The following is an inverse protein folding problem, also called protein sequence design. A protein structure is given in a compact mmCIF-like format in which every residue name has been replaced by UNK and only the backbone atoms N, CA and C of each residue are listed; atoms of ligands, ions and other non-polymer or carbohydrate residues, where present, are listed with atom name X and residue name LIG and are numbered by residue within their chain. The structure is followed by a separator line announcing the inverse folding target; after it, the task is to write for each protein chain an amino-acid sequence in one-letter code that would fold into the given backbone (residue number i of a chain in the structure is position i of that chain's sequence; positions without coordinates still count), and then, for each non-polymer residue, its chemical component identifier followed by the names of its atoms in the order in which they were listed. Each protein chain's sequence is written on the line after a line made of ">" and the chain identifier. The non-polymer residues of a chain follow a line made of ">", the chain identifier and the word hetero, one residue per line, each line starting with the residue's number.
data_IF_559584901990
#
_entry.id   IF_559584901990
#
_cell.length_a   1.000
_cell.length_b   1.000
_cell.length_c   1.000
_cell.angle_alpha   90.00
_cell.angle_beta   90.00
_cell.angle_gamma   90.00
#
_symmetry.space_group_name_H-M   'P 1'
#
loop_
_entity.id
_entity.type
_entity.pdbx_description
1 polymer ?
#
# COMPACT_ATOMS: atom_id res chain seq x y z
N UNK A 1 -23.44 8.99 3.57
CA UNK A 1 -23.08 9.59 2.67
C UNK A 1 -21.60 9.12 2.47
N UNK A 2 -21.24 7.82 1.50
CA UNK A 2 -20.39 7.40 1.01
C UNK A 2 -19.50 8.68 0.25
N UNK A 3 -18.61 9.15 0.65
CA UNK A 3 -18.09 10.37 -0.27
C UNK A 3 -17.35 9.25 -1.17
N UNK A 4 -18.13 9.36 -2.53
CA UNK A 4 -17.75 8.65 -3.68
C UNK A 4 -16.81 9.22 -4.22
N UNK A 5 -15.73 8.86 -3.77
CA UNK A 5 -13.92 9.09 -4.36
C UNK A 5 -14.34 8.39 -5.62
N UNK A 6 -13.63 8.74 -6.76
CA UNK A 6 -13.60 7.84 -8.18
C UNK A 6 -13.23 6.40 -7.81
N UNK A 7 -12.12 6.23 -7.46
CA UNK A 7 -11.59 5.23 -6.99
C UNK A 7 -12.50 4.08 -6.05
N UNK A 8 -13.67 4.61 -4.96
CA UNK A 8 -14.40 3.61 -4.45
C UNK A 8 -15.81 3.15 -5.36
N UNK A 9 -16.06 4.39 -6.38
CA UNK A 9 -17.20 4.01 -7.23
C UNK A 9 -16.23 2.78 -8.40
N UNK A 10 -15.44 2.86 -8.73
CA UNK A 10 -14.30 1.76 -9.49
C UNK A 10 -14.36 0.65 -9.08
N UNK A 11 -14.03 0.47 -7.38
CA UNK A 11 -13.83 -0.66 -6.98
C UNK A 11 -15.15 -1.34 -7.16
N UNK A 12 -16.17 -0.76 -6.05
CA UNK A 12 -17.71 -1.30 -6.23
C UNK A 12 -18.05 -1.64 -7.58
N UNK A 13 -17.48 -1.21 -8.63
CA UNK A 13 -18.36 -2.20 -10.01
C UNK A 13 -16.63 -2.60 -10.71
N UNK A 14 -15.34 -2.86 -10.35
CA UNK A 14 -14.90 -3.73 -11.19
C UNK A 14 -13.38 -4.03 -9.88
N UNK A 15 -12.90 -5.04 -10.03
CA UNK A 15 -11.84 -5.48 -9.86
C UNK A 15 -10.51 -4.53 -9.70
N UNK A 16 -10.21 -3.39 -8.15
CA UNK A 16 -9.37 -2.54 -8.28
C UNK A 16 -8.68 -2.70 -7.36
N UNK A 17 -7.26 -2.82 -7.98
CA UNK A 17 -5.94 -2.59 -7.22
C UNK A 17 -5.23 -1.39 -7.34
N UNK A 18 -4.31 -0.52 -6.01
CA UNK A 18 -3.59 0.63 -6.37
C UNK A 18 -2.61 0.29 -6.50
N UNK A 19 -1.96 0.69 -7.36
CA UNK A 19 -0.62 0.49 -7.87
C UNK A 19 0.73 1.70 -7.45
N UNK A 20 1.32 1.69 -6.14
CA UNK A 20 2.11 2.29 -5.83
C UNK A 20 3.23 2.69 -6.12
N UNK A 21 3.50 3.78 -7.30
CA UNK A 21 5.06 3.88 -8.02
C UNK A 21 5.68 4.57 -7.47
N UNK A 22 6.87 3.96 -7.33
CA UNK A 22 8.16 4.72 -5.96
C UNK A 22 9.34 4.87 -7.24
N UNK A 23 9.71 5.87 -6.81
CA UNK A 23 11.00 6.63 -8.08
C UNK A 23 12.53 5.66 -7.36
N UNK A 24 13.28 4.58 -7.74
CA UNK A 24 14.11 3.98 -6.97
C UNK A 24 15.22 4.90 -6.98
N UNK A 25 15.74 5.39 -7.88
CA UNK A 25 16.49 6.08 -7.78
C UNK A 25 17.07 7.43 -6.66
N UNK A 26 15.63 7.91 -5.88
CA UNK A 26 15.64 8.88 -5.27
C UNK A 26 14.83 8.20 -3.92
N UNK A 27 14.89 6.81 -3.87
CA UNK A 27 14.51 6.32 -2.83
C UNK A 27 15.84 5.51 -2.05
N UNK A 28 17.21 5.34 -2.72
CA UNK A 28 18.10 5.28 -2.16
C UNK A 28 18.48 5.98 -0.87
N UNK A 29 17.95 6.76 -0.81
CA UNK A 29 18.06 7.50 0.54
C UNK A 29 17.30 7.51 1.46
N UNK A 30 17.67 6.51 2.95
CA UNK A 30 16.80 5.96 3.61
C UNK A 30 15.56 7.03 4.47
N UNK A 31 16.27 8.45 4.33
CA UNK A 31 14.72 9.30 5.16
C UNK A 31 13.58 9.51 3.45
N UNK A 32 14.25 9.35 2.68
CA UNK A 32 13.26 9.58 1.72
C UNK A 32 12.59 7.81 1.28
N UNK A 33 13.27 7.00 1.79
CA UNK A 33 12.45 5.66 1.77
C UNK A 33 11.52 5.56 2.61
N UNK A 34 11.45 6.04 3.70
CA UNK A 34 10.90 6.13 4.81
C UNK A 34 9.69 7.01 5.10
N UNK A 35 9.84 8.24 3.81
CA UNK A 35 8.65 9.21 4.32
C UNK A 35 8.12 8.20 2.59
N UNK A 36 8.37 8.28 1.80
CA UNK A 36 7.52 7.10 1.00
C UNK A 36 6.77 5.97 1.24
N UNK A 37 7.61 5.52 2.48
CA UNK A 37 6.53 3.98 2.72
C UNK A 37 5.32 4.66 3.72
N UNK A 38 5.86 5.73 4.72
CA UNK A 38 4.68 6.26 5.45
C UNK A 38 3.53 6.67 4.54
N UNK A 39 4.07 6.92 3.61
CA UNK A 39 2.71 7.37 2.46
C UNK A 39 2.07 6.12 1.96
N UNK A 40 2.41 5.10 1.27
CA UNK A 40 1.78 4.42 1.07
C UNK A 40 1.25 3.66 1.90
N UNK A 41 1.46 3.47 3.29
CA UNK A 41 0.73 3.17 4.16
C UNK A 41 -0.55 3.84 4.48
N UNK A 42 -0.38 4.94 4.58
CA UNK A 42 -1.80 6.14 4.56
C UNK A 42 -2.78 5.87 3.39
N UNK A 43 -1.95 5.60 1.96
CA UNK A 43 -3.01 5.28 1.20
C UNK A 43 -3.34 3.79 1.12
N UNK A 44 -2.82 3.34 1.56
CA UNK A 44 -3.46 1.75 2.10
C UNK A 44 -4.62 1.63 2.73
N UNK A 45 -4.31 2.16 3.80
CA UNK A 45 -4.97 2.09 4.97
C UNK A 45 -6.29 2.88 4.51
N UNK A 46 -6.57 4.22 4.14
CA UNK A 46 -7.58 4.43 3.47
C UNK A 46 -8.56 3.97 2.32
N UNK A 47 -7.98 3.51 1.40
CA UNK A 47 -8.54 2.68 0.18
C UNK A 47 -8.66 1.33 0.45
N UNK A 48 -8.41 0.76 1.49
CA UNK A 48 -8.75 -0.55 1.59
C UNK A 48 -8.85 -1.59 0.93
N UNK A 49 -8.00 -1.07 -0.58
CA UNK A 49 -7.72 -1.68 -1.58
C UNK A 49 -6.40 -3.02 -1.30
N UNK A 50 -6.34 -3.97 -2.51
CA UNK A 50 -5.23 -4.54 -2.51
C UNK A 50 -4.06 -3.80 -2.87
N UNK A 51 -3.24 -3.69 -2.30
CA UNK A 51 -1.90 -2.94 -2.76
C UNK A 51 -0.73 -3.16 -2.48
N UNK A 52 -0.13 -2.38 -4.17
CA UNK A 52 1.39 -3.48 -5.02
C UNK A 52 2.01 -2.13 -5.06
N UNK A 53 3.46 -2.08 -3.89
CA UNK A 53 4.53 -1.01 -4.34
C UNK A 53 5.24 -1.48 -5.34
N UNK A 54 5.19 -0.44 -6.42
CA UNK A 54 6.19 -0.51 -7.80
C UNK A 54 7.37 0.01 -8.06
N UNK A 55 8.34 -0.01 -7.59
CA UNK A 55 9.91 0.25 -7.63
C UNK A 55 10.17 0.64 -9.29
N UNK A 56 9.77 1.35 -9.59
CA UNK A 56 9.90 2.16 -11.32
C UNK A 56 11.86 2.33 -11.10
N UNK A 57 12.01 2.19 -12.58
CA UNK A 57 13.46 3.01 -13.25
C UNK A 57 14.30 2.11 -12.37
N UNK A 58 14.23 0.81 -12.33
CA UNK A 58 15.45 -0.87 -12.11
C UNK A 58 16.48 -0.51 -12.97
N UNK A 59 16.32 0.03 -14.05
CA UNK A 59 17.41 0.45 -14.93
C UNK A 59 18.15 1.20 -14.86
N UNK A 60 18.08 2.15 -14.10
CA UNK A 60 19.40 3.29 -13.70
C UNK A 60 19.81 2.43 -12.05
N UNK A 61 19.07 2.63 -11.04
CA UNK A 61 19.62 1.85 -9.91
C UNK A 61 18.59 0.98 -9.75
N UNK A 62 19.28 -0.19 -8.88
CA UNK A 62 18.99 -1.78 -8.61
C UNK A 62 18.01 -1.48 -7.53
N UNK A 63 16.89 -1.94 -7.14
CA UNK A 63 15.62 -1.67 -5.62
C UNK A 63 15.66 -2.95 -4.93
N UNK A 64 17.03 -3.58 -5.14
CA UNK A 64 17.18 -4.85 -3.72
C UNK A 64 17.67 -4.07 -2.96
N UNK A 65 18.31 -2.84 -2.68
CA UNK A 65 18.37 -2.08 -1.50
C UNK A 65 17.14 -1.76 -0.66
N UNK A 66 16.63 -1.42 -1.33
CA UNK A 66 14.97 -1.37 -0.85
C UNK A 66 14.21 -2.71 -0.11
N UNK A 67 14.66 -3.30 -0.92
CA UNK A 67 13.49 -4.56 -0.48
C UNK A 67 14.47 -4.90 0.81
N UNK A 68 16.00 -5.12 0.61
CA UNK A 68 17.04 -5.06 1.93
C UNK A 68 16.71 -5.16 3.09
N UNK A 69 16.06 -3.36 2.83
CA UNK A 69 15.45 -2.20 3.96
C UNK A 69 14.37 -2.60 4.54
N UNK A 70 13.15 -3.78 3.60
CA UNK A 70 11.77 -3.76 4.00
C UNK A 70 11.61 -5.38 5.09
N UNK A 71 12.97 -6.23 4.48
CA UNK A 71 12.93 -7.20 5.30
C UNK A 71 13.49 -7.46 6.23
N UNK A 72 15.17 -6.46 6.56
CA UNK A 72 16.25 -6.61 7.47
C UNK A 72 15.85 -4.83 8.03
N UNK A 73 15.21 -4.13 9.13
CA UNK A 73 15.22 -3.30 9.73
C UNK A 73 16.60 -2.78 10.43
N UNK A 74 16.82 -4.05 10.84
CA UNK A 74 18.89 -3.18 11.45
C UNK A 74 19.45 -2.59 10.20
N UNK A 75 19.10 -3.46 9.20
CA UNK A 75 20.33 -2.93 7.75
C UNK A 75 19.74 -1.30 7.69
N UNK A 76 18.34 -1.15 7.41
CA UNK A 76 17.55 -0.01 7.53
C UNK A 76 18.01 1.09 8.41
N UNK A 77 17.37 0.90 10.01
CA UNK A 77 18.24 1.67 10.80
C UNK A 77 19.51 2.15 10.69
N UNK A 78 20.25 1.31 10.47
CA UNK A 78 22.18 1.69 10.61
C UNK A 78 22.31 2.52 9.35
N UNK A 79 21.11 2.73 8.27
CA UNK A 79 21.47 3.48 7.20
C UNK A 79 21.02 5.15 7.49
N UNK A 80 19.75 4.70 8.28
CA UNK A 80 19.35 6.50 8.73
C UNK A 80 20.26 6.76 9.68
N UNK A 81 20.82 5.82 10.65
CA UNK A 81 21.60 6.49 11.49
C UNK A 81 22.91 7.38 10.73
N UNK A 82 23.33 6.54 9.50
CA UNK A 82 24.80 7.44 8.97
C UNK A 82 24.18 8.39 8.28
N UNK A 83 22.48 8.91 7.93
CA UNK A 83 22.62 10.09 7.58
C UNK A 83 22.15 11.06 8.55
N UNK A 84 23.32 11.81 9.22
CA UNK A 84 22.91 12.89 10.42
C UNK A 84 21.50 14.07 10.22
N UNK A 85 20.89 13.10 9.71
CA UNK A 85 19.18 13.80 9.82
C UNK A 85 18.82 13.49 11.35
N UNK A 86 17.95 14.60 12.02
CA UNK A 86 17.70 14.58 13.17
C UNK A 86 16.34 13.36 13.69
N UNK A 87 16.44 12.41 12.61
CA UNK A 87 15.36 11.29 12.41
C UNK A 87 15.48 10.20 13.16
N UNK A 88 17.05 10.02 13.88
CA UNK A 88 16.84 8.94 14.98
C UNK A 88 16.05 8.67 16.09
N UNK A 89 15.66 9.18 16.79
CA UNK A 89 15.17 9.42 17.71
C UNK A 89 13.34 8.64 17.78
N UNK A 90 12.80 9.48 16.49
CA UNK A 90 11.36 8.86 16.62
C UNK A 90 11.62 7.95 15.44
N UNK A 91 12.40 7.29 14.72
CA UNK A 91 12.57 6.10 13.68
C UNK A 91 12.23 5.10 14.74
N UNK A 92 12.95 4.83 15.83
CA UNK A 92 13.00 3.44 16.69
C UNK A 92 11.44 3.37 16.79
N UNK A 93 10.86 3.98 17.47
CA UNK A 93 9.60 3.51 18.20
C UNK A 93 8.82 3.03 16.76
N UNK A 94 8.19 4.07 15.78
CA UNK A 94 7.78 4.25 14.37
C UNK A 94 7.93 2.83 13.65
N UNK A 95 9.31 2.45 13.67
CA UNK A 95 9.92 1.38 13.29
C UNK A 95 9.54 -0.11 13.31
N UNK A 96 9.31 -0.33 14.82
CA UNK A 96 8.95 -1.34 15.10
C UNK A 96 7.52 -1.80 14.63
N UNK A 97 6.19 -0.74 14.12
CA UNK A 97 5.50 -0.77 13.77
C UNK A 97 5.27 -0.57 12.26
N UNK A 98 5.75 0.13 11.68
CA UNK A 98 6.08 -0.25 10.56
C UNK A 98 6.81 -1.62 9.68
N UNK A 99 7.94 -2.22 10.33
CA UNK A 99 8.41 -3.34 10.34
C UNK A 99 7.36 -4.57 9.82
N UNK A 100 6.40 -4.63 10.77
CA UNK A 100 5.23 -5.48 10.13
C UNK A 100 4.32 -5.23 9.13
N UNK A 101 4.26 -3.98 9.19
CA UNK A 101 3.12 -3.46 7.63
C UNK A 101 4.52 -3.84 6.81
N UNK A 102 5.41 -3.52 6.49
CA UNK A 102 6.52 -3.55 5.11
C UNK A 102 6.34 -5.25 4.68
N UNK A 103 6.25 -6.34 6.02
CA UNK A 103 6.29 -7.96 5.46
C UNK A 103 4.75 -8.48 4.80
N UNK A 104 4.08 -7.29 4.98
CA UNK A 104 2.60 -7.57 4.48
C UNK A 104 2.74 -7.31 2.97
N UNK A 105 3.28 -5.68 2.44
CA UNK A 105 3.21 -5.23 1.14
C UNK A 105 4.22 -6.05 -0.01
N UNK A 106 3.26 -6.54 -1.18
CA UNK A 106 3.80 -6.80 -2.00
C UNK A 106 4.31 -5.68 -2.81
N UNK A 107 5.59 -6.00 -3.00
CA UNK A 107 6.89 -5.40 -3.50
C UNK A 107 7.01 -5.77 -5.34
N UNK A 108 7.54 -4.90 -5.80
CA UNK A 108 7.88 -5.11 -7.52
C UNK A 108 8.74 -4.02 -8.28
N UNK A 109 9.77 -4.74 -9.04
CA UNK A 109 10.28 -3.83 -9.47
C UNK A 109 10.68 -3.57 -10.50
N UNK A 110 10.06 -2.43 -11.43
CA UNK A 110 9.60 -2.22 -12.67
C UNK A 110 10.75 -1.12 -13.73
N UNK A 111 10.94 -1.67 -15.19
CA UNK A 111 11.47 -0.45 -15.55
C UNK A 111 10.35 -0.05 -16.72
N UNK A 112 9.58 0.85 -16.73
CA UNK A 112 8.87 1.34 -17.29
C UNK A 112 9.54 2.03 -19.09
N UNK A 113 10.62 2.03 -18.70
CA UNK A 113 12.08 1.93 -20.18
C UNK A 113 12.39 1.19 -20.83
N UNK A 114 12.40 0.24 -20.48
CA UNK A 114 13.00 -1.31 -20.87
C UNK A 114 12.47 -2.32 -20.87
N UNK A 115 11.21 -2.34 -19.99
CA UNK A 115 10.43 -3.11 -19.89
C UNK A 115 10.32 -4.32 -19.28
N UNK A 116 11.29 -4.00 -18.20
CA UNK A 116 12.11 -5.41 -17.28
C UNK A 116 11.15 -5.31 -16.12
N UNK A 117 10.68 -6.45 -15.53
CA UNK A 117 9.60 -6.91 -14.49
C UNK A 117 8.50 -6.11 -14.32
N UNK A 118 7.93 -6.18 -15.83
CA UNK A 118 6.46 -6.42 -15.91
C UNK A 118 5.71 -7.65 -16.08
N UNK A 119 6.60 -8.95 -16.61
CA UNK A 119 5.82 -10.07 -16.33
C UNK A 119 5.97 -10.45 -15.28
N UNK A 120 6.78 -10.24 -14.01
CA UNK A 120 6.34 -10.26 -12.59
C UNK A 120 5.26 -9.71 -11.79
N UNK A 121 5.55 -8.74 -12.55
CA UNK A 121 4.68 -7.48 -11.83
C UNK A 121 2.89 -7.97 -12.29
N UNK A 122 2.39 -8.43 -13.59
CA UNK A 122 1.31 -8.88 -14.19
C UNK A 122 1.01 -10.00 -13.12
N UNK A 123 1.76 -11.09 -12.80
CA UNK A 123 1.83 -12.50 -11.81
C UNK A 123 0.95 -11.54 -10.62
N UNK A 124 1.96 -10.62 -10.06
CA UNK A 124 1.21 -9.83 -8.71
C UNK A 124 0.23 -9.19 -8.62
N UNK A 125 -0.63 -8.46 -10.14
CA UNK A 125 -1.50 -7.94 -10.16
C UNK A 125 -2.85 -9.21 -9.65
N UNK A 126 -2.65 -9.99 -10.76
CA UNK A 126 -3.32 -11.30 -10.52
C UNK A 126 -3.77 -11.99 -9.10
N UNK A 127 -2.95 -12.02 -8.33
CA UNK A 127 -2.74 -12.48 -7.03
C UNK A 127 -3.56 -11.02 -6.71
N UNK A 128 -3.40 -10.03 -6.42
CA UNK A 128 -4.24 -9.14 -5.88
C UNK A 128 -5.77 -8.98 -6.48
N UNK A 129 -6.12 -9.38 -7.49
CA UNK A 129 -7.15 -9.22 -8.28
C UNK A 129 -7.71 -10.81 -7.31
N UNK A 130 -7.12 -11.85 -6.74
CA UNK A 130 -7.87 -12.81 -6.30
C UNK A 130 -7.95 -12.36 -4.98
N UNK A 131 -7.40 -12.16 -3.96
CA UNK A 131 -7.27 -11.23 -3.01
C UNK A 131 -8.25 -10.30 -2.81
N UNK A 132 -8.50 -9.09 -3.94
CA UNK A 132 -9.50 -7.90 -4.34
C UNK A 132 -10.99 -9.15 -4.30
N UNK A 133 -11.53 -10.42 -4.57
CA UNK A 133 -12.64 -11.34 -4.70
C UNK A 133 -13.06 -11.86 -2.94
N UNK A 134 -11.53 -12.35 -2.64
CA UNK A 134 -12.14 -13.20 -1.43
C UNK A 134 -12.38 -12.40 -0.21
N UNK A 135 -11.34 -10.63 -0.45
CA UNK A 135 -11.30 -9.96 1.17
C UNK A 135 -12.32 -9.26 1.01
N UNK A 136 -11.88 -8.27 -0.05
CA UNK A 136 -12.82 -6.92 -0.10
C UNK A 136 -14.08 -7.35 -0.54
N UNK A 137 -14.51 -8.13 -1.93
CA UNK A 137 -15.92 -8.01 -2.08
C UNK A 137 -17.12 -8.41 -0.59
N UNK A 138 -16.64 -9.22 -0.20
CA UNK A 138 -17.23 -9.79 0.99
C UNK A 138 -17.51 -8.73 2.13
N UNK A 139 -16.33 -7.78 2.33
CA UNK A 139 -16.22 -6.75 3.14
C UNK A 139 -17.13 -5.67 2.84
N UNK A 140 -17.41 -5.51 1.34
CA UNK A 140 -18.08 -4.17 0.56
C UNK A 140 -19.74 -4.67 0.81
N UNK A 141 -19.96 -5.91 0.90
CA UNK A 141 -21.37 -6.46 0.72
C UNK A 141 -21.87 -5.85 2.09
N UNK A 142 -20.72 -7.12 3.42
CA UNK A 142 -21.25 -6.67 4.68
C UNK A 142 -21.65 -5.14 5.49
N UNK A 143 -20.47 -4.35 4.38
CA UNK A 143 -21.05 -3.04 4.66
C UNK A 143 -21.89 -2.49 4.26
N UNK A 144 -22.86 -3.07 3.22
CA UNK A 144 -24.32 -2.63 1.97
C UNK A 144 -24.77 -2.67 3.27
N UNK A 145 -24.63 -4.66 3.55
CA UNK A 145 -26.12 -4.90 4.06
C UNK A 145 -26.43 -4.35 5.36
N UNK A 146 -25.21 -3.95 6.33
CA UNK A 146 -25.01 -3.17 7.55
C UNK A 146 -26.16 -2.10 7.24
N UNK A 147 -25.61 -1.24 6.44
CA UNK A 147 -26.46 0.19 5.72
C UNK A 147 -27.63 0.23 5.35
N UNK A 148 -28.09 -1.05 5.12
CA UNK A 148 -30.06 -1.03 4.54
C UNK A 148 -30.73 -1.56 5.67
N UNK A 149 -29.98 -2.32 7.06
CA UNK A 149 -29.99 -2.41 7.84
C UNK A 149 -30.25 -1.61 9.50
N UNK A 150 -29.76 -0.22 9.48
CA UNK A 150 -29.81 0.95 9.82
C UNK A 150 -30.63 2.08 9.33
N UNK A 151 -30.89 2.06 7.88
CA UNK A 151 -31.91 2.37 7.36
C UNK A 151 -33.17 2.10 7.22
N UNK A 152 -33.54 0.78 7.43
CA UNK A 152 -34.68 0.38 8.30
C UNK A 152 -35.01 0.78 9.14
N UNK A 153 -34.25 0.33 10.17
CA UNK A 153 -33.99 0.58 11.95
C UNK A 153 -34.49 2.42 12.29
N UNK A 154 -34.25 3.12 11.12
CA UNK A 154 -34.26 4.64 11.33
C UNK A 154 -35.56 4.94 10.73
N UNK A 155 -36.21 4.19 9.88
CA UNK A 155 -37.45 4.31 9.36
C UNK A 155 -38.75 3.24 10.30
N UNK A 156 -38.71 2.52 11.09
CA UNK A 156 -39.69 1.56 12.04
C UNK A 156 -39.34 2.58 13.16
N UNK A 157 -38.09 3.64 13.46
CA UNK A 157 -38.29 4.43 14.76
C UNK A 157 -39.11 5.72 14.21
N UNK A 158 -39.20 6.31 12.94
CA UNK A 158 -39.86 7.98 12.38
C UNK A 158 -41.18 7.24 12.45
N UNK A 159 -41.83 6.34 12.38
CA UNK A 159 -43.26 5.78 12.18
C UNK A 159 -44.32 4.99 13.59
N UNK A 160 -43.30 5.53 14.67
CA UNK A 160 -44.14 5.51 15.85
C UNK A 160 -43.99 6.66 16.86
#
# INVERSE_FOLDING_TARGET
>A
MMDNSAPESLASSFPTTVNYVIDTCRSQLPVTFMANMVYACSVMYKSRLPFIACFNKIDVDRHEKCLEWMDDYNAFYEAVMQDDSYMASFSRSCALMLNEFYAEIKCDGISAMTGEGFDEHIKKLEECREEYKESYLPWLEECRLRHCTEQMNKMKLDTN
#
